data_IF_916792976820
#
_entry.id   IF_916792976820
#
_cell.length_a   1.000
_cell.length_b   1.000
_cell.length_c   1.000
_cell.angle_alpha   90.00
_cell.angle_beta   90.00
_cell.angle_gamma   90.00
#
_symmetry.space_group_name_H-M   'P 1'
#
loop_
_entity.id
_entity.type
_entity.pdbx_description
1 polymer ?
#
# COMPACT_ATOMS: atom_id res chain seq x y z
N UNK A 1 -77.15 24.65 19.55
CA UNK A 1 -76.06 24.36 19.75
C UNK A 1 -74.68 23.40 19.21
N UNK A 2 -74.51 24.02 18.05
CA UNK A 2 -73.61 23.23 16.90
C UNK A 2 -72.26 23.14 17.11
N UNK A 3 -71.84 22.30 18.27
CA UNK A 3 -70.38 22.53 18.10
C UNK A 3 -69.35 22.01 16.82
N UNK A 4 -68.59 22.76 16.11
CA UNK A 4 -68.28 22.67 14.45
C UNK A 4 -66.73 22.00 15.59
N UNK A 5 -66.38 20.64 15.10
CA UNK A 5 -65.00 20.14 15.45
C UNK A 5 -64.34 20.26 14.33
N UNK A 6 -62.93 21.39 14.73
CA UNK A 6 -62.05 21.48 13.55
C UNK A 6 -61.20 20.23 13.49
N UNK A 7 -61.48 19.34 12.93
CA UNK A 7 -59.70 18.61 12.85
C UNK A 7 -58.78 19.08 11.91
N UNK A 8 -57.90 19.90 12.26
CA UNK A 8 -55.85 19.54 12.23
C UNK A 8 -56.08 18.59 11.38
N UNK A 9 -56.27 18.85 10.06
CA UNK A 9 -55.06 17.86 9.55
C UNK A 9 -53.40 18.17 9.28
N UNK A 10 -52.53 18.17 10.31
CA UNK A 10 -51.23 17.98 10.47
C UNK A 10 -50.66 16.66 9.56
N UNK A 11 -50.62 16.91 8.19
CA UNK A 11 -50.00 16.05 7.17
C UNK A 11 -48.18 16.73 7.87
N UNK A 12 -47.44 15.99 7.10
CA UNK A 12 -46.39 15.77 7.40
C UNK A 12 -45.52 16.13 5.85
N UNK A 13 -45.07 17.43 6.07
CA UNK A 13 -44.54 17.81 4.94
C UNK A 13 -42.86 17.52 4.64
N UNK A 14 -43.21 16.04 3.45
CA UNK A 14 -42.17 15.15 3.25
C UNK A 14 -40.99 16.08 2.71
N UNK A 15 -41.28 17.17 1.69
CA UNK A 15 -40.07 17.92 1.32
C UNK A 15 -39.22 18.82 2.23
N UNK A 16 -39.84 19.22 3.36
CA UNK A 16 -39.22 19.68 4.59
C UNK A 16 -38.26 18.45 5.25
N UNK A 17 -38.32 17.28 5.12
CA UNK A 17 -37.57 16.63 5.40
C UNK A 17 -37.03 16.02 4.61
N UNK A 18 -36.83 16.19 3.32
CA UNK A 18 -35.79 15.51 2.08
C UNK A 18 -34.74 16.65 2.32
N UNK A 19 -35.32 17.81 2.61
CA UNK A 19 -34.62 19.85 2.24
C UNK A 19 -33.68 19.30 3.53
N UNK A 20 -34.76 18.91 4.48
CA UNK A 20 -33.32 18.85 6.09
C UNK A 20 -32.17 17.76 5.59
N UNK A 21 -32.78 16.51 5.66
CA UNK A 21 -32.15 15.35 5.23
C UNK A 21 -30.71 15.56 4.03
N UNK A 22 -31.02 16.38 3.05
CA UNK A 22 -30.06 16.75 1.97
C UNK A 22 -28.78 17.71 2.55
N UNK A 23 -29.70 18.13 3.45
CA UNK A 23 -28.50 19.11 4.69
C UNK A 23 -27.41 18.05 4.98
N UNK A 24 -27.70 17.30 6.15
CA UNK A 24 -27.39 16.42 6.76
C UNK A 24 -26.04 15.66 5.71
N UNK A 25 -26.69 15.27 4.59
CA UNK A 25 -25.46 14.76 3.98
C UNK A 25 -24.45 15.54 3.51
N UNK A 26 -24.96 17.10 3.10
CA UNK A 26 -23.83 17.89 2.06
C UNK A 26 -22.85 17.78 3.62
N UNK A 27 -23.38 18.36 4.71
CA UNK A 27 -22.40 18.98 5.94
C UNK A 27 -21.30 17.20 6.17
N UNK A 28 -22.36 16.40 6.08
CA UNK A 28 -21.17 15.16 6.64
C UNK A 28 -20.38 14.91 5.26
N UNK A 29 -20.38 14.81 4.30
CA UNK A 29 -19.35 15.39 2.86
C UNK A 29 -18.46 15.91 3.18
N UNK A 30 -18.61 17.40 3.96
CA UNK A 30 -18.02 18.33 3.97
C UNK A 30 -16.85 18.11 4.85
N UNK A 31 -17.69 17.64 6.03
CA UNK A 31 -16.84 17.19 7.21
C UNK A 31 -15.86 16.40 7.04
N UNK A 32 -16.19 15.40 6.52
CA UNK A 32 -15.42 14.60 5.90
C UNK A 32 -14.45 14.80 5.05
N UNK A 33 -14.56 15.27 3.99
CA UNK A 33 -13.91 16.20 3.07
C UNK A 33 -12.75 16.91 4.08
N UNK A 34 -12.80 18.00 5.09
CA UNK A 34 -11.78 18.68 5.93
C UNK A 34 -10.95 17.51 6.47
N UNK A 35 -11.78 16.57 6.84
CA UNK A 35 -10.64 15.65 7.82
C UNK A 35 -9.50 14.84 6.93
N UNK A 36 -10.02 14.35 5.20
CA UNK A 36 -9.10 14.52 4.54
C UNK A 36 -8.02 15.50 4.34
N UNK A 37 -8.72 16.61 4.20
CA UNK A 37 -7.56 17.75 3.93
C UNK A 37 -6.93 17.50 5.63
N UNK A 38 -7.03 17.75 6.45
CA UNK A 38 -6.44 17.83 7.80
C UNK A 38 -5.38 16.93 7.69
N UNK A 39 -5.86 15.19 6.95
CA UNK A 39 -4.76 14.00 7.42
C UNK A 39 -4.03 14.07 6.28
N UNK A 40 -4.33 14.35 5.13
CA UNK A 40 -3.84 13.81 3.80
C UNK A 40 -3.02 15.38 3.22
N UNK A 41 -2.93 16.58 4.07
CA UNK A 41 -2.67 17.87 3.24
C UNK A 41 -3.66 18.20 2.14
N UNK A 42 -2.94 19.16 1.22
CA UNK A 42 -3.69 19.71 -0.37
C UNK A 42 -3.30 18.43 -1.21
N UNK A 43 -4.75 17.94 -1.42
CA UNK A 43 -4.95 16.74 -2.84
C UNK A 43 -5.51 17.17 -3.68
N UNK A 44 -5.44 17.20 -4.72
CA UNK A 44 -5.91 17.36 -5.66
C UNK A 44 -7.84 16.42 -6.03
N UNK A 45 -8.73 17.11 -5.96
CA UNK A 45 -9.74 16.31 -6.02
C UNK A 45 -10.36 15.06 -7.24
N UNK A 46 -9.42 15.96 -8.39
CA UNK A 46 -9.76 14.51 -9.74
C UNK A 46 -9.16 13.26 -9.12
N UNK A 47 -8.54 13.40 -8.12
CA UNK A 47 -7.79 11.85 -7.67
C UNK A 47 -9.01 11.29 -6.56
N UNK A 48 -9.83 12.31 -5.45
CA UNK A 48 -10.50 11.34 -4.78
C UNK A 48 -11.94 10.81 -5.71
N UNK A 49 -12.06 11.24 -7.44
CA UNK A 49 -13.17 10.68 -7.86
C UNK A 49 -12.85 9.13 -8.25
N UNK A 50 -12.81 7.97 -7.97
CA UNK A 50 -12.76 6.53 -8.66
C UNK A 50 -13.24 6.49 -10.01
N UNK A 51 -12.53 6.36 -10.64
CA UNK A 51 -12.51 6.08 -12.05
C UNK A 51 -13.61 5.35 -12.25
N UNK A 52 -14.90 5.38 -13.03
CA UNK A 52 -15.70 4.02 -13.32
C UNK A 52 -15.16 2.61 -13.33
N UNK A 53 -13.50 2.58 -14.30
CA UNK A 53 -12.86 0.85 -14.33
C UNK A 53 -12.63 0.41 -13.38
N UNK A 54 -12.07 1.41 -12.13
CA UNK A 54 -11.93 1.10 -10.46
C UNK A 54 -13.29 0.78 -10.12
N UNK A 55 -14.21 1.31 -9.97
CA UNK A 55 -15.41 1.42 -9.03
C UNK A 55 -16.00 -0.82 -9.68
N UNK A 56 -16.19 -0.10 -11.13
CA UNK A 56 -16.51 -1.82 -11.88
C UNK A 56 -15.45 -2.74 -11.36
N UNK A 57 -14.25 -2.23 -11.72
CA UNK A 57 -13.24 -3.65 -10.94
C UNK A 57 -13.25 -3.82 -9.47
N UNK A 58 -13.58 -2.97 -8.82
CA UNK A 58 -13.71 -3.45 -6.85
C UNK A 58 -14.94 -4.14 -6.54
N UNK A 59 -16.35 -3.38 -7.83
CA UNK A 59 -17.23 -4.24 -7.27
C UNK A 59 -17.36 -5.53 -8.55
N UNK A 60 -16.57 -6.01 -9.41
CA UNK A 60 -16.22 -6.82 -9.91
C UNK A 60 -15.48 -8.07 -9.37
N UNK A 61 -15.72 -9.00 -8.41
CA UNK A 61 -14.89 -9.92 -8.04
C UNK A 61 -13.52 -10.17 -9.05
N UNK A 62 -12.92 -9.61 -9.92
CA UNK A 62 -11.74 -9.60 -10.64
C UNK A 62 -10.81 -10.01 -9.50
N UNK A 63 -10.15 -10.99 -9.29
CA UNK A 63 -9.44 -11.13 -8.55
C UNK A 63 -8.31 -10.08 -8.79
N UNK A 64 -7.39 -10.11 -8.05
CA UNK A 64 -5.90 -8.82 -8.25
C UNK A 64 -5.07 -9.40 -9.05
N UNK A 65 -5.08 -8.95 -10.16
CA UNK A 65 -3.59 -9.87 -11.00
C UNK A 65 -2.40 -9.84 -10.24
N UNK A 66 -1.77 -10.03 -9.42
CA UNK A 66 -0.32 -9.85 -8.37
C UNK A 66 0.98 -10.74 -9.00
N UNK A 67 2.09 -10.01 -9.56
CA UNK A 67 3.19 -10.58 -10.00
C UNK A 67 3.90 -10.42 -8.82
N UNK A 68 4.99 -11.59 -8.71
CA UNK A 68 6.25 -11.68 -8.04
C UNK A 68 7.75 -11.63 -8.51
N UNK A 69 8.09 -10.43 -8.38
CA UNK A 69 9.88 -10.25 -9.02
C UNK A 69 10.47 -11.44 -8.41
N UNK A 70 10.82 -12.41 -9.63
CA UNK A 70 11.99 -13.08 -9.54
C UNK A 70 13.30 -12.45 -9.96
N UNK A 71 14.43 -11.59 -9.08
CA UNK A 71 15.38 -11.07 -9.65
C UNK A 71 16.38 -11.52 -9.69
N UNK A 72 16.75 -11.87 -10.94
CA UNK A 72 18.10 -12.52 -11.07
C UNK A 72 19.67 -11.43 -10.53
N UNK A 73 19.16 -10.19 -10.82
CA UNK A 73 20.19 -9.04 -10.65
C UNK A 73 20.63 -9.07 -8.73
N UNK A 74 19.47 -9.39 -8.28
CA UNK A 74 19.28 -9.64 -6.63
C UNK A 74 20.29 -11.44 -6.47
N UNK A 75 20.13 -12.25 -7.38
CA UNK A 75 20.80 -13.43 -6.90
C UNK A 75 22.03 -13.24 -7.08
N UNK A 76 22.34 -12.73 -8.26
CA UNK A 76 23.58 -12.70 -8.53
C UNK A 76 24.36 -12.28 -7.72
N UNK A 77 24.22 -10.64 -7.07
CA UNK A 77 24.65 -10.48 -5.93
C UNK A 77 24.73 -11.06 -4.38
N UNK A 78 23.64 -11.87 -4.89
CA UNK A 78 24.18 -13.09 -3.28
C UNK A 78 25.17 -13.95 -2.94
N UNK A 79 25.88 -14.49 -1.82
CA UNK A 79 27.19 -15.27 -1.68
C UNK A 79 26.84 -16.63 -2.50
N UNK A 80 27.43 -17.18 -3.56
CA UNK A 80 26.81 -18.46 -4.15
C UNK A 80 26.57 -19.78 -3.00
N UNK A 81 25.17 -20.25 -3.54
CA UNK A 81 24.37 -21.27 -3.06
C UNK A 81 23.69 -20.29 -1.71
N UNK A 82 23.87 -19.04 -1.47
CA UNK A 82 22.36 -18.56 -0.91
C UNK A 82 20.98 -18.94 -1.27
N UNK A 83 20.06 -19.38 -1.06
CA UNK A 83 18.75 -19.39 -0.73
C UNK A 83 18.11 -18.66 -0.39
N UNK A 84 18.56 -17.45 0.22
CA UNK A 84 17.56 -16.28 0.93
C UNK A 84 16.37 -15.25 -0.43
N UNK A 85 16.78 -15.87 -1.21
CA UNK A 85 15.98 -14.76 -2.31
C UNK A 85 14.87 -15.40 -2.44
N UNK A 86 15.60 -17.16 -3.12
CA UNK A 86 14.48 -18.22 -2.89
C UNK A 86 13.33 -18.47 -2.26
N UNK A 87 13.87 -18.49 -0.59
CA UNK A 87 12.82 -18.53 0.77
C UNK A 87 11.68 -17.24 0.72
N UNK A 88 12.47 -16.11 0.56
CA UNK A 88 11.58 -14.77 0.54
C UNK A 88 10.40 -15.27 -0.63
N UNK A 89 10.52 -15.24 -1.87
CA UNK A 89 9.46 -16.20 -2.85
C UNK A 89 8.60 -17.15 -2.89
N UNK A 90 9.10 -17.70 -1.81
CA UNK A 90 8.36 -19.40 -1.58
C UNK A 90 7.37 -18.66 -0.15
N UNK A 91 7.73 -17.78 0.35
CA UNK A 91 7.20 -17.58 1.51
C UNK A 91 5.80 -16.45 0.90
N UNK A 92 5.86 -15.89 0.26
CA UNK A 92 4.97 -14.88 -0.71
C UNK A 92 4.10 -16.14 -1.56
N UNK A 93 4.57 -17.00 -2.07
CA UNK A 93 3.94 -17.64 -3.17
C UNK A 93 3.06 -18.92 -1.88
N UNK A 94 3.52 -19.33 -0.80
CA UNK A 94 2.61 -20.38 0.12
C UNK A 94 1.61 -19.08 0.39
N UNK A 95 1.97 -17.88 1.22
CA UNK A 95 1.04 -16.82 1.67
C UNK A 95 -0.11 -16.23 0.57
N UNK A 96 -0.09 -16.13 -0.85
CA UNK A 96 -1.11 -16.16 -1.73
C UNK A 96 -1.44 -17.16 -1.83
N UNK A 97 -0.86 -18.55 -2.05
CA UNK A 97 -1.76 -20.02 -2.02
C UNK A 97 -2.61 -20.41 -0.98
N UNK A 98 -2.60 -19.80 0.17
CA UNK A 98 -3.30 -19.94 1.39
C UNK A 98 -4.42 -19.43 1.05
N UNK A 99 -4.20 -18.32 0.82
CA UNK A 99 -5.89 -16.59 0.52
C UNK A 99 -5.90 -16.71 -0.98
N UNK A 100 -5.88 -18.02 -1.48
CA UNK A 100 -6.75 -18.44 -3.27
C UNK A 100 -6.58 -17.04 -4.04
N UNK A 101 -5.14 -16.73 -3.96
CA UNK A 101 -4.95 -14.87 -4.90
C UNK A 101 -3.88 -15.76 -6.03
N UNK A 102 -4.51 -15.56 -6.76
CA UNK A 102 -3.56 -15.62 -8.38
C UNK A 102 -2.59 -14.89 -8.60
N UNK A 103 -1.34 -15.35 -8.82
CA UNK A 103 -0.15 -14.49 -9.15
C UNK A 103 0.77 -15.46 -10.02
N UNK A 104 1.60 -14.55 -10.86
CA UNK A 104 2.82 -14.77 -11.38
C UNK A 104 4.43 -14.66 -10.94
N UNK A 105 5.04 -15.64 -11.35
CA UNK A 105 6.59 -15.05 -11.15
C UNK A 105 6.82 -14.72 -12.46
N UNK A 106 7.46 -13.33 -11.97
CA UNK A 106 8.23 -12.63 -13.82
C UNK A 106 9.64 -12.27 -13.21
N UNK A 107 10.09 -12.35 -14.46
CA UNK A 107 11.84 -11.33 -14.06
C UNK A 107 11.66 -10.48 -14.84
N UNK A 108 13.11 -10.00 -14.34
CA UNK A 108 14.01 -8.31 -14.31
C UNK A 108 13.33 -7.73 -16.20
N UNK A 109 13.63 -8.65 -16.87
CA UNK A 109 13.21 -8.27 -18.06
C UNK A 109 11.55 -7.84 -18.31
N UNK A 110 11.00 -8.60 -17.77
CA UNK A 110 9.54 -8.46 -18.16
C UNK A 110 9.22 -6.99 -17.22
N UNK A 111 9.99 -6.43 -15.91
CA UNK A 111 9.97 -5.38 -15.72
C UNK A 111 10.58 -4.05 -16.65
N UNK A 112 11.91 -4.39 -17.27
CA UNK A 112 12.01 -3.29 -18.01
C UNK A 112 11.67 -2.99 -19.60
N UNK A 113 11.11 -4.19 -19.50
CA UNK A 113 9.94 -4.32 -21.32
C UNK A 113 8.81 -3.78 -20.98
N UNK A 114 8.56 -2.92 -19.24
CA UNK A 114 7.23 -2.72 -19.61
C UNK A 114 6.01 -3.21 -19.78
N UNK A 115 6.22 -4.66 -19.61
CA UNK A 115 5.48 -5.84 -19.50
C UNK A 115 4.62 -5.84 -17.84
N UNK A 116 5.14 -5.94 -17.51
CA UNK A 116 4.70 -5.24 -15.57
C UNK A 116 3.06 -4.93 -15.44
N UNK A 117 2.72 -3.61 -16.41
CA UNK A 117 1.53 -2.58 -15.81
C UNK A 117 -0.08 -3.38 -16.31
N UNK A 118 0.09 -4.68 -16.56
CA UNK A 118 -1.00 -5.08 -16.36
C UNK A 118 -1.31 -5.74 -14.56
N UNK A 119 -0.49 -6.04 -13.91
CA UNK A 119 -0.76 -6.25 -12.58
C UNK A 119 -1.04 -5.14 -11.52
N UNK A 120 -2.38 -5.64 -10.77
CA UNK A 120 -2.54 -4.43 -9.88
C UNK A 120 -1.30 -4.44 -8.84
N UNK A 121 -0.76 -5.08 -8.35
CA UNK A 121 0.02 -5.17 -7.67
C UNK A 121 1.59 -5.87 -7.55
N UNK A 122 2.32 -5.59 -7.28
CA UNK A 122 3.71 -6.31 -7.53
C UNK A 122 4.33 -6.50 -6.19
N UNK A 123 4.90 -7.50 -6.03
CA UNK A 123 5.55 -7.94 -4.64
C UNK A 123 7.10 -7.99 -5.21
N UNK A 124 7.72 -7.21 -4.45
CA UNK A 124 9.79 -7.01 -4.24
C UNK A 124 9.79 -7.73 -3.47
N UNK A 125 10.11 -9.14 -3.39
CA UNK A 125 10.62 -9.83 -2.33
C UNK A 125 11.70 -9.58 -1.70
N UNK A 126 12.56 -9.12 -1.19
CA UNK A 126 13.54 -8.63 -0.86
C UNK A 126 14.92 -8.41 -2.55
N UNK A 127 14.05 -7.79 -3.59
CA UNK A 127 15.09 -7.66 -4.31
C UNK A 127 15.64 -6.22 -4.59
N UNK A 128 16.47 -6.52 -3.62
CA UNK A 128 18.15 -5.23 -3.58
C UNK A 128 18.45 -4.70 -4.63
N UNK A 129 18.67 -5.54 -5.54
CA UNK A 129 19.38 -5.17 -6.78
C UNK A 129 18.76 -5.19 -8.43
N UNK A 130 18.10 -3.97 -8.42
CA UNK A 130 17.66 -3.70 -9.88
C UNK A 130 18.52 -2.88 -10.81
N UNK A 131 17.96 -3.37 -12.19
CA UNK A 131 18.37 -2.12 -13.39
C UNK A 131 18.11 -0.87 -13.06
N UNK A 132 18.44 0.25 -13.86
CA UNK A 132 18.08 1.73 -13.84
C UNK A 132 16.79 1.50 -14.16
N UNK A 133 16.23 0.96 -15.83
CA UNK A 133 15.33 0.49 -16.54
C UNK A 133 14.21 0.09 -15.17
N UNK A 134 14.00 -0.92 -14.40
CA UNK A 134 13.55 -1.05 -13.74
C UNK A 134 12.87 -0.03 -12.66
N UNK A 135 13.99 0.29 -12.11
CA UNK A 135 13.85 1.38 -11.62
C UNK A 135 12.87 2.31 -11.96
N UNK A 136 12.88 2.95 -13.47
CA UNK A 136 12.51 4.18 -13.80
C UNK A 136 11.01 3.19 -14.17
N UNK A 137 10.87 2.22 -14.70
CA UNK A 137 9.01 1.83 -15.02
C UNK A 137 8.51 1.25 -13.89
N UNK A 138 9.26 0.66 -12.69
CA UNK A 138 8.56 0.57 -11.36
C UNK A 138 7.76 1.80 -10.73
N UNK A 139 8.72 3.29 -10.77
CA UNK A 139 8.18 4.73 -10.47
C UNK A 139 7.27 4.93 -11.17
N UNK A 140 7.26 4.78 -12.75
CA UNK A 140 6.17 5.00 -14.11
C UNK A 140 4.68 4.00 -13.17
N UNK A 141 5.07 2.67 -12.91
CA UNK A 141 4.07 2.16 -12.31
C UNK A 141 3.35 2.68 -11.48
N UNK A 142 4.12 2.96 -10.42
CA UNK A 142 3.27 3.73 -8.85
C UNK A 142 2.83 4.81 -9.40
N UNK A 143 3.21 5.79 -10.45
CA UNK A 143 2.93 6.94 -11.00
C UNK A 143 1.36 7.02 -11.27
N UNK A 144 1.33 5.37 -12.15
CA UNK A 144 0.24 5.40 -12.91
C UNK A 144 -0.84 5.05 -12.13
N UNK A 145 -1.08 4.34 -10.59
CA UNK A 145 -2.11 4.00 -9.72
C UNK A 145 -1.33 2.29 -9.37
N UNK A 146 -0.56 2.29 -9.77
CA UNK A 146 0.17 0.79 -9.56
C UNK A 146 0.56 0.51 -8.43
N UNK A 147 0.14 -0.31 -7.73
CA UNK A 147 0.91 -0.92 -6.04
C UNK A 147 1.91 -1.65 -6.17
N UNK A 148 2.85 -1.52 -5.41
CA UNK A 148 4.05 -1.82 -4.77
C UNK A 148 4.18 -3.05 -3.96
N UNK A 149 4.23 -4.06 -2.68
CA UNK A 149 4.82 -4.58 -1.67
C UNK A 149 6.36 -4.75 -1.78
N UNK A 150 6.67 -4.27 -0.83
CA UNK A 150 8.28 -4.39 -0.94
C UNK A 150 8.48 -4.87 0.72
N UNK A 151 9.83 -5.99 0.58
CA UNK A 151 10.75 -6.40 1.94
C UNK A 151 12.26 -6.65 1.72
N UNK A 152 12.63 -6.05 2.88
CA UNK A 152 14.23 -5.41 3.10
C UNK A 152 14.38 -4.18 2.05
N UNK A 153 15.88 -4.26 1.77
CA UNK A 153 16.00 -3.12 1.31
C UNK A 153 16.02 -3.24 -0.49
N UNK A 154 15.13 -2.93 -1.14
CA UNK A 154 14.64 -2.82 -2.43
C UNK A 154 15.37 -1.94 -2.67
N UNK A 155 15.89 -2.26 -4.18
CA UNK A 155 17.05 -1.31 -4.85
C UNK A 155 17.67 -0.42 -4.33
N UNK A 156 18.39 -0.79 -3.76
CA UNK A 156 19.94 -0.42 -2.37
C UNK A 156 20.78 -0.43 -3.67
N UNK A 157 20.82 -1.40 -4.50
CA UNK A 157 22.09 -1.84 -4.98
C UNK A 157 21.26 -1.35 -6.93
N UNK A 158 22.13 -1.72 -7.77
CA UNK A 158 22.26 -1.65 -9.28
C UNK A 158 22.18 -3.20 -9.57
N UNK A 159 21.92 -3.09 -10.93
CA UNK A 159 22.37 -5.05 -11.40
C UNK A 159 23.29 -5.12 -11.34
N UNK A 160 24.78 -4.37 -11.32
CA UNK A 160 25.67 -5.12 -11.71
C UNK A 160 26.66 -4.63 -9.56
N UNK A 161 25.70 -4.66 -9.18
CA UNK A 161 25.75 -4.97 -7.15
C UNK A 161 26.52 -3.49 -6.69
N UNK A 162 26.81 -2.24 -7.38
CA UNK A 162 27.20 -1.45 -6.89
C UNK A 162 26.55 -0.91 -5.97
N UNK A 163 26.68 0.14 -4.88
CA UNK A 163 25.96 0.61 -3.76
C UNK A 163 25.16 1.79 -4.28
N UNK A 164 23.51 1.83 -4.37
CA UNK A 164 23.27 2.79 -4.58
C UNK A 164 22.87 3.88 -3.71
N UNK A 165 22.95 3.59 -2.39
CA UNK A 165 22.41 4.15 -1.67
C UNK A 165 20.79 3.62 -1.30
N UNK A 166 20.04 5.02 -0.54
CA UNK A 166 18.53 4.73 -0.26
C UNK A 166 17.62 5.15 -0.89
N UNK A 167 18.09 6.10 -2.57
CA UNK A 167 17.09 6.99 -3.15
C UNK A 167 15.74 6.31 -3.15
N UNK A 168 15.88 5.30 -3.62
CA UNK A 168 14.67 4.64 -4.33
C UNK A 168 13.64 4.39 -3.19
N UNK A 169 14.34 4.09 -1.68
CA UNK A 169 13.14 4.06 -0.79
C UNK A 169 12.78 5.29 -0.52
N UNK A 170 13.64 6.59 -0.42
CA UNK A 170 13.28 7.77 -0.33
C UNK A 170 12.28 8.43 -1.25
N UNK A 171 12.10 8.31 -2.31
CA UNK A 171 11.26 9.15 -3.43
C UNK A 171 10.20 8.11 -3.58
N UNK A 172 10.01 6.42 -3.65
CA UNK A 172 8.93 5.63 -3.81
C UNK A 172 7.66 5.48 -2.38
N UNK A 173 8.84 5.25 -1.88
CA UNK A 173 7.96 5.18 -0.21
C UNK A 173 7.54 6.45 0.54
N UNK A 174 8.32 7.42 0.63
CA UNK A 174 8.43 8.56 1.10
C UNK A 174 8.48 8.69 2.60
N UNK A 175 10.05 7.81 2.47
CA UNK A 175 10.06 7.30 4.09
C UNK A 175 11.60 7.59 4.27
N UNK A 176 12.51 8.66 4.38
CA UNK A 176 13.85 8.91 4.57
C UNK A 176 14.70 7.85 5.82
N UNK A 177 15.50 7.37 4.92
CA UNK A 177 16.43 6.21 5.81
C UNK A 177 17.34 7.39 6.96
N UNK A 178 16.88 7.06 8.25
CA UNK A 178 17.66 7.93 9.22
C UNK A 178 18.98 7.18 10.01
N UNK A 179 18.90 5.71 9.84
CA UNK A 179 19.85 4.86 10.40
C UNK A 179 19.70 3.39 10.19
N UNK A 180 20.96 3.11 10.05
CA UNK A 180 21.07 1.02 10.29
C UNK A 180 21.40 1.17 12.32
N UNK A 181 20.71 0.11 12.51
CA UNK A 181 20.77 0.01 13.61
C UNK A 181 21.93 -1.12 13.61
N UNK A 182 22.61 -0.42 15.36
CA UNK A 182 23.46 -1.60 14.98
C UNK A 182 23.46 -2.62 15.86
N UNK A 183 24.41 -3.76 15.91
CA UNK A 183 24.10 -4.98 16.84
C UNK A 183 24.52 -5.04 18.29
N UNK A 184 24.48 -3.72 19.17
CA UNK A 184 25.33 -2.99 20.49
C UNK A 184 24.18 -3.80 20.95
N UNK A 185 22.81 -3.63 21.21
CA UNK A 185 21.58 -4.46 21.71
C UNK A 185 21.20 -5.56 21.34
N UNK A 186 20.66 -6.36 21.98
CA UNK A 186 20.19 -7.83 21.44
C UNK A 186 18.63 -7.58 20.59
N UNK A 187 18.39 -6.43 21.39
CA UNK A 187 16.54 -6.65 20.67
C UNK A 187 16.64 -4.92 20.80
N UNK A 188 15.52 -4.09 20.09
CA UNK A 188 14.50 -3.70 20.30
C UNK A 188 13.34 -3.78 20.27
N UNK A 189 12.41 -2.91 21.39
CA UNK A 189 11.44 -3.12 21.04
C UNK A 189 10.68 -2.08 20.44
N UNK A 190 9.52 -2.44 19.33
CA UNK A 190 9.28 -1.68 18.82
C UNK A 190 7.54 -2.07 18.64
N UNK A 191 6.91 -0.81 18.89
CA UNK A 191 5.32 -0.63 19.49
C UNK A 191 4.79 -0.84 17.77
N UNK A 192 3.48 -1.49 17.52
CA UNK A 192 2.94 -1.26 15.90
C UNK A 192 1.94 -0.07 16.82
N UNK A 193 1.43 0.84 15.83
CA UNK A 193 0.54 1.81 15.74
C UNK A 193 -1.20 0.85 15.20
N UNK A 194 -1.88 -0.12 15.90
CA UNK A 194 -3.33 -0.38 16.17
C UNK A 194 -4.34 0.49 15.34
N UNK A 195 -5.19 -0.25 14.68
CA UNK A 195 -6.74 0.45 14.10
C UNK A 195 -6.23 1.23 12.82
N UNK A 196 -5.00 0.59 12.10
CA UNK A 196 -5.19 0.91 10.56
C UNK A 196 -5.45 0.15 9.54
N UNK A 197 -5.87 -0.18 8.21
CA UNK A 197 -6.03 -0.79 7.92
C UNK A 197 -5.46 -2.44 7.71
N UNK A 198 -4.17 -1.91 8.05
CA UNK A 198 -2.73 -3.18 7.85
C UNK A 198 -3.10 -3.83 9.04
N UNK A 199 -3.01 -3.10 10.15
CA UNK A 199 -2.92 -3.47 11.45
C UNK A 199 -4.42 -3.64 12.39
N UNK A 200 -5.23 -4.02 11.40
CA UNK A 200 -6.88 -3.63 12.11
C UNK A 200 -6.62 -4.87 13.57
N UNK A 201 -6.27 -5.77 13.05
CA UNK A 201 -7.00 -7.08 14.07
C UNK A 201 -5.32 -7.45 14.54
N UNK A 202 -4.71 -6.48 14.89
CA UNK A 202 -3.27 -6.02 15.36
C UNK A 202 -3.53 -4.85 16.92
N UNK A 203 -3.61 -5.18 18.12
CA UNK A 203 -3.43 -4.66 19.50
C UNK A 203 -2.79 -3.34 19.16
N UNK A 204 -3.32 -2.02 19.42
CA UNK A 204 -2.33 -1.01 19.67
C UNK A 204 -1.17 -1.29 20.80
N UNK A 205 -0.26 -0.83 20.74
CA UNK A 205 0.70 -1.39 21.88
C UNK A 205 1.59 -2.87 21.54
N UNK A 206 1.13 -3.34 20.67
CA UNK A 206 1.54 -4.74 20.10
C UNK A 206 3.25 -4.68 20.12
N UNK A 207 3.75 -5.50 21.52
CA UNK A 207 5.48 -5.16 20.68
C UNK A 207 6.28 -6.25 20.11
N UNK A 208 6.16 -6.05 19.27
CA UNK A 208 7.27 -6.44 17.57
C UNK A 208 8.77 -6.73 18.84
N UNK A 209 9.16 -7.65 18.63
CA UNK A 209 10.43 -8.39 18.96
C UNK A 209 11.08 -8.12 17.57
N UNK A 210 12.57 -7.53 17.22
CA UNK A 210 13.15 -7.07 16.28
C UNK A 210 14.74 -7.56 16.37
N UNK A 211 15.13 -8.50 16.08
CA UNK A 211 16.46 -8.63 16.54
C UNK A 211 17.47 -7.68 15.86
N UNK A 212 18.22 -7.71 16.54
CA UNK A 212 19.59 -6.67 15.89
C UNK A 212 19.96 -6.83 14.63
N UNK A 213 20.59 -8.47 14.74
CA UNK A 213 21.58 -9.19 13.81
C UNK A 213 20.57 -9.18 12.27
N UNK A 214 19.08 -8.71 12.20
CA UNK A 214 18.58 -8.45 10.97
C UNK A 214 19.16 -7.22 10.63
N UNK A 215 19.85 -6.47 11.24
CA UNK A 215 20.27 -5.40 10.68
C UNK A 215 19.12 -3.80 10.53
N UNK A 216 18.00 -4.25 11.44
CA UNK A 216 17.13 -2.93 10.98
C UNK A 216 17.57 -1.96 10.22
N UNK A 217 17.00 -0.85 9.54
CA UNK A 217 16.86 0.74 9.45
C UNK A 217 15.96 1.28 10.62
N UNK A 218 16.22 2.15 11.09
CA UNK A 218 15.38 3.36 10.79
C UNK A 218 15.17 4.25 10.04
N UNK A 219 13.48 4.22 9.73
CA UNK A 219 13.41 5.36 8.67
C UNK A 219 12.32 6.31 9.96
N UNK A 220 12.53 7.65 8.98
CA UNK A 220 11.41 8.85 9.07
C UNK A 220 10.21 8.88 8.15
N UNK A 221 8.97 9.36 8.54
CA UNK A 221 8.57 10.17 7.60
C UNK A 221 8.23 11.62 7.39
#
# INVERSE_FOLDING_TARGET
MEIKSQKRKGGINQGLIIFSGLIFVIGSILTYYFILRGVFGNFNTDYLIPSPKIVKSALAKDKPYIAILYSQYTENMLPEGSTWLNDNITTWKKFLDNTNNLYDVISDETIELGQHYKYRLIVLPGSKSLSDREVINLKKYIDKGGSVFATSGTASFSDDGKWRGWEFFNEVYGINFAKAIKNDDFTKIHTLRGGLPITANIPTGFPLKVATWDKPIAAEV
#
